data_IF_136910802436
#
_entry.id   IF_136910802436
#
_cell.length_a   1.000
_cell.length_b   1.000
_cell.length_c   1.000
_cell.angle_alpha   90.00
_cell.angle_beta   90.00
_cell.angle_gamma   90.00
#
_symmetry.space_group_name_H-M   'P 1'
#
loop_
_entity.id
_entity.type
_entity.pdbx_description
1 polymer ?
#
# COMPACT_ATOMS: atom_id res chain seq x y z
N UNK A 1 18.52 2.61 -1.54
CA UNK A 1 17.26 3.18 -2.19
C UNK A 1 18.08 4.05 -3.12
N UNK A 2 19.39 4.03 -3.60
CA UNK A 2 20.48 4.76 -4.82
C UNK A 2 20.18 4.07 -6.21
N UNK A 3 19.61 3.14 -5.79
CA UNK A 3 19.47 2.69 -7.09
C UNK A 3 18.14 2.81 -8.17
N UNK A 4 17.27 3.98 -7.15
CA UNK A 4 15.84 3.83 -7.60
C UNK A 4 15.60 5.66 -7.63
N UNK A 5 16.61 6.02 -8.51
CA UNK A 5 16.06 7.53 -8.41
C UNK A 5 15.33 8.49 -8.82
N UNK A 6 13.83 7.69 -9.17
CA UNK A 6 12.89 7.99 -10.09
C UNK A 6 12.28 8.73 -9.15
N UNK A 7 11.22 9.54 -9.38
CA UNK A 7 10.00 10.08 -8.28
C UNK A 7 8.84 9.23 -7.96
N UNK A 8 8.36 9.14 -6.99
CA UNK A 8 7.23 8.68 -6.19
C UNK A 8 6.44 8.70 -6.89
N UNK A 9 5.75 9.95 -7.14
CA UNK A 9 5.05 10.93 -7.57
C UNK A 9 5.22 11.07 -9.15
N UNK A 10 4.51 10.09 -10.40
CA UNK A 10 4.85 10.30 -11.45
C UNK A 10 3.78 10.02 -12.92
N UNK A 11 3.40 11.25 -13.37
CA UNK A 11 2.80 10.82 -14.70
C UNK A 11 2.77 9.62 -15.51
N UNK A 12 1.75 8.92 -15.35
CA UNK A 12 1.44 7.88 -16.42
C UNK A 12 1.22 6.14 -15.47
N UNK A 13 1.61 5.03 -16.40
CA UNK A 13 1.05 3.55 -15.72
C UNK A 13 2.25 3.14 -15.49
N UNK A 14 3.76 3.78 -14.14
CA UNK A 14 5.15 3.04 -13.65
C UNK A 14 5.78 2.92 -14.76
N UNK A 15 6.03 3.33 -15.99
CA UNK A 15 7.48 3.10 -17.39
C UNK A 15 8.32 3.37 -16.39
N UNK A 16 8.37 4.49 -16.12
CA UNK A 16 9.60 4.88 -15.47
C UNK A 16 10.29 3.73 -14.24
N UNK A 17 9.35 3.43 -13.74
CA UNK A 17 10.21 2.41 -12.37
C UNK A 17 10.29 0.66 -12.87
N UNK A 18 9.16 0.70 -14.05
CA UNK A 18 9.21 -0.49 -14.36
C UNK A 18 10.53 -0.33 -15.49
N UNK A 19 11.15 0.49 -16.21
CA UNK A 19 12.80 0.11 -17.03
C UNK A 19 13.39 0.75 -16.27
N UNK A 20 13.55 1.57 -14.81
CA UNK A 20 14.61 1.35 -13.46
C UNK A 20 14.75 0.13 -13.12
N UNK A 21 13.69 -0.65 -12.73
CA UNK A 21 13.97 -1.67 -12.34
C UNK A 21 14.89 -2.77 -13.22
N UNK A 22 14.17 -2.55 -14.81
CA UNK A 22 15.14 -3.21 -15.69
C UNK A 22 16.51 -3.34 -15.76
N UNK A 23 16.93 -1.77 -15.55
CA UNK A 23 18.24 -1.51 -15.71
C UNK A 23 19.07 -1.91 -14.43
N UNK A 24 18.75 -1.51 -13.24
CA UNK A 24 19.53 -2.36 -12.06
C UNK A 24 19.47 -3.76 -12.21
N UNK A 25 18.34 -4.56 -13.18
CA UNK A 25 18.36 -6.18 -12.89
C UNK A 25 19.41 -5.98 -14.33
N UNK A 26 19.55 -5.54 -15.17
CA UNK A 26 20.43 -5.61 -15.99
C UNK A 26 22.17 -5.28 -15.89
N UNK A 27 22.04 -4.03 -14.82
CA UNK A 27 23.36 -4.04 -14.30
C UNK A 27 24.20 -4.96 -13.22
N UNK A 28 22.85 -5.48 -12.64
CA UNK A 28 23.13 -6.61 -11.51
C UNK A 28 23.92 -8.14 -12.19
N UNK A 29 23.20 -8.49 -13.36
CA UNK A 29 23.20 -9.55 -14.43
C UNK A 29 24.42 -9.70 -14.62
N UNK A 30 24.55 -7.82 -15.49
CA UNK A 30 26.66 -7.71 -16.04
C UNK A 30 27.68 -8.00 -15.06
N UNK A 31 27.42 -7.55 -13.89
CA UNK A 31 28.14 -7.98 -12.84
C UNK A 31 28.83 -9.77 -12.56
N UNK A 32 27.59 -9.66 -12.24
CA UNK A 32 27.73 -11.81 -11.79
C UNK A 32 28.50 -12.08 -13.49
N UNK A 33 28.06 -11.79 -14.45
CA UNK A 33 28.76 -12.03 -16.11
C UNK A 33 30.09 -11.50 -15.70
N UNK A 34 30.97 -10.83 -15.47
CA UNK A 34 32.11 -10.29 -14.66
C UNK A 34 32.26 -8.99 -16.08
N UNK A 35 31.57 -8.52 -16.53
CA UNK A 35 31.17 -7.18 -16.92
C UNK A 35 30.92 -5.64 -16.44
N UNK A 36 31.23 -4.98 -16.70
CA UNK A 36 30.89 -3.71 -16.15
C UNK A 36 29.55 -3.25 -16.76
N UNK A 37 28.83 -2.24 -15.60
CA UNK A 37 27.31 -2.02 -15.58
C UNK A 37 27.10 -0.87 -16.60
N UNK A 38 26.62 -1.13 -17.72
CA UNK A 38 26.45 -0.24 -19.07
C UNK A 38 26.65 -0.90 -20.09
N UNK A 39 27.60 -2.10 -19.57
CA UNK A 39 27.98 -2.51 -20.98
C UNK A 39 26.67 -3.16 -21.85
N UNK A 40 25.37 -2.85 -21.94
CA UNK A 40 24.16 -3.41 -22.78
C UNK A 40 24.21 -4.62 -23.81
N UNK A 41 25.08 -4.36 -24.32
CA UNK A 41 25.79 -4.76 -25.83
C UNK A 41 25.53 -7.00 -25.71
N UNK A 42 26.10 -6.88 -23.98
CA UNK A 42 25.95 -8.19 -23.71
C UNK A 42 24.32 -8.81 -22.75
N UNK A 43 24.21 -7.32 -22.30
CA UNK A 43 22.76 -7.57 -21.25
C UNK A 43 21.97 -6.44 -21.35
N UNK A 44 20.78 -6.26 -22.34
CA UNK A 44 20.35 -5.10 -22.47
C UNK A 44 18.51 -5.17 -21.82
N UNK A 45 18.27 -3.92 -20.77
CA UNK A 45 17.02 -4.00 -19.70
C UNK A 45 15.63 -3.95 -20.93
N UNK A 46 16.10 -3.50 -22.21
CA UNK A 46 14.80 -3.65 -22.83
C UNK A 46 14.63 -5.09 -23.77
N UNK A 47 15.83 -5.01 -24.37
CA UNK A 47 15.84 -6.92 -25.40
C UNK A 47 16.33 -7.93 -25.09
N UNK A 48 16.43 -7.65 -23.55
CA UNK A 48 17.06 -8.96 -22.68
C UNK A 48 16.09 -9.08 -21.81
N UNK A 49 15.83 -8.16 -20.43
CA UNK A 49 15.46 -8.05 -19.23
C UNK A 49 14.00 -7.85 -19.35
N UNK A 50 13.40 -7.10 -20.03
CA UNK A 50 11.92 -6.60 -20.33
C UNK A 50 11.68 -7.54 -21.68
N UNK A 51 12.09 -8.22 -22.20
CA UNK A 51 11.77 -9.36 -23.60
C UNK A 51 10.43 -9.71 -23.00
N UNK A 52 9.25 -9.79 -23.74
CA UNK A 52 7.90 -10.42 -23.96
C UNK A 52 6.99 -9.52 -22.40
N UNK A 53 7.61 -8.28 -21.84
CA UNK A 53 6.64 -8.18 -20.78
C UNK A 53 6.34 -6.56 -21.27
N UNK A 54 4.96 -6.43 -20.82
CA UNK A 54 4.61 -5.06 -20.94
C UNK A 54 4.18 -4.30 -19.69
N UNK A 55 4.55 -3.02 -19.26
CA UNK A 55 5.10 -2.30 -17.89
C UNK A 55 3.51 -2.15 -17.44
N UNK A 56 2.22 -2.47 -18.54
CA UNK A 56 0.74 -2.40 -18.19
C UNK A 56 0.29 -4.05 -17.46
N UNK A 57 1.15 -4.56 -17.31
CA UNK A 57 0.99 -6.42 -16.32
C UNK A 57 2.54 -5.67 -15.47
N UNK A 58 3.58 -5.72 -15.76
CA UNK A 58 4.50 -6.33 -14.69
C UNK A 58 4.57 -5.37 -13.58
N UNK A 59 4.20 -4.11 -13.85
CA UNK A 59 4.41 -2.90 -12.64
C UNK A 59 2.93 -2.92 -12.16
N UNK A 60 1.80 -3.22 -12.64
CA UNK A 60 0.44 -3.16 -11.75
C UNK A 60 0.37 -4.36 -11.00
N UNK A 61 0.92 -5.65 -11.45
CA UNK A 61 1.39 -7.04 -10.50
C UNK A 61 2.43 -6.73 -9.04
N UNK A 62 3.31 -6.20 -9.74
CA UNK A 62 4.45 -5.54 -9.05
C UNK A 62 3.66 -5.12 -7.77
N UNK A 63 3.03 -4.01 -8.08
CA UNK A 63 2.22 -3.06 -7.08
C UNK A 63 0.88 -3.66 -6.32
N UNK A 64 0.23 -4.61 -6.83
CA UNK A 64 -0.08 -5.47 -6.32
C UNK A 64 -0.27 -6.12 -5.65
N UNK A 65 1.17 -7.14 -4.98
CA UNK A 65 1.81 -7.57 -4.25
C UNK A 65 2.24 -7.00 -3.11
N UNK A 66 3.07 -5.94 -3.35
CA UNK A 66 3.27 -4.79 -2.37
C UNK A 66 2.26 -4.46 -1.85
N UNK A 67 1.20 -3.84 -2.06
CA UNK A 67 -0.13 -3.69 -1.44
C UNK A 67 -0.76 -4.88 -0.71
N UNK A 68 -0.26 -6.11 -1.13
CA UNK A 68 -1.25 -6.77 -0.35
C UNK A 68 -0.08 -7.13 0.83
N UNK A 69 1.34 -6.91 0.97
CA UNK A 69 2.08 -6.89 1.84
C UNK A 69 1.77 -6.07 2.83
N UNK A 70 1.48 -4.85 2.34
CA UNK A 70 0.88 -3.38 3.60
C UNK A 70 -0.36 -3.92 3.94
N UNK A 71 -1.76 -4.41 3.43
CA UNK A 71 -2.21 -4.55 3.50
C UNK A 71 -2.26 -5.80 4.75
N UNK A 72 -1.86 -6.56 5.13
CA UNK A 72 -1.52 -7.50 6.34
C UNK A 72 -1.05 -6.83 7.48
N UNK A 73 -0.68 -6.03 6.67
CA UNK A 73 0.29 -5.00 8.87
C UNK A 73 -0.82 -4.05 8.80
N UNK A 74 -1.77 -3.54 7.98
CA UNK A 74 -3.16 -2.63 8.27
C UNK A 74 -3.80 -3.34 9.05
N UNK A 75 -4.40 -4.61 8.02
CA UNK A 75 -5.50 -5.59 9.25
C UNK A 75 -5.32 -5.86 10.70
N UNK A 76 -3.69 -6.12 10.94
CA UNK A 76 -3.14 -6.22 12.39
C UNK A 76 -3.76 -5.00 13.17
N UNK A 77 -3.27 -3.96 12.60
CA UNK A 77 -3.28 -2.61 13.25
C UNK A 77 -5.22 -2.48 14.12
N UNK A 78 -5.51 -2.67 12.65
CA UNK A 78 -7.56 -2.35 12.74
C UNK A 78 -7.85 -3.93 13.57
N UNK A 79 -7.38 -4.68 13.40
CA UNK A 79 -7.84 -5.63 14.91
C UNK A 79 -7.35 -4.86 16.24
N UNK A 80 -6.31 -4.62 16.56
CA UNK A 80 -6.28 -4.10 17.50
C UNK A 80 -6.96 -3.04 18.20
N UNK A 81 -7.21 -2.01 17.15
CA UNK A 81 -8.24 -0.82 17.12
C UNK A 81 -9.41 -1.18 17.75
N UNK A 82 -10.41 -2.36 17.13
CA UNK A 82 -11.74 -3.09 17.14
C UNK A 82 -11.77 -3.30 18.47
N UNK A 83 -10.28 -4.07 18.71
CA UNK A 83 -10.36 -4.98 20.56
C UNK A 83 -10.36 -3.81 21.17
N UNK A 84 -9.35 -2.30 21.00
CA UNK A 84 -9.77 -1.18 22.15
C UNK A 84 -11.24 -1.02 21.95
N UNK A 85 -11.41 -0.90 21.01
CA UNK A 85 -13.24 -0.11 21.05
C UNK A 85 -14.04 -1.40 22.08
N UNK A 86 -13.90 -2.50 21.42
CA UNK A 86 -14.82 -3.23 22.34
C UNK A 86 -14.56 -3.18 23.63
N UNK A 87 -13.35 -3.48 24.30
CA UNK A 87 -12.85 -2.76 25.48
C UNK A 87 -13.78 -1.94 26.41
N UNK A 88 -13.39 -0.80 25.19
CA UNK A 88 -14.13 0.43 25.85
C UNK A 88 -15.87 0.43 26.08
N UNK A 89 -16.36 -0.52 24.96
CA UNK A 89 -17.66 -0.70 24.92
C UNK A 89 -18.28 -1.32 26.14
N UNK A 90 -17.56 -2.23 26.63
CA UNK A 90 -18.05 -3.19 27.91
C UNK A 90 -17.95 -2.14 29.04
N UNK A 91 -16.42 -1.65 28.90
CA UNK A 91 -16.25 -0.73 30.30
C UNK A 91 -17.44 0.15 30.43
N UNK A 92 -18.13 0.68 29.38
CA UNK A 92 -19.13 2.16 29.30
C UNK A 92 -20.14 1.82 28.64
N UNK A 93 -20.76 0.65 29.19
CA UNK A 93 -21.99 -0.15 28.66
C UNK A 93 -23.40 0.32 29.83
N UNK A 94 -22.55 0.59 30.72
CA UNK A 94 -24.08 0.94 32.11
C UNK A 94 -24.05 2.68 32.32
N UNK A 95 -22.94 3.23 31.48
CA UNK A 95 -22.56 4.86 30.90
C UNK A 95 -23.93 5.24 30.44
N UNK A 96 -24.95 5.91 30.45
CA UNK A 96 -25.89 6.88 30.21
C UNK A 96 -25.52 7.95 29.44
N UNK A 97 -25.52 8.19 27.97
CA UNK A 97 -24.99 9.73 27.92
C UNK A 97 -25.86 10.45 26.55
N UNK A 98 -26.19 11.79 26.41
CA UNK A 98 -26.98 11.87 25.15
C UNK A 98 -26.09 11.76 23.81
N UNK A 99 -26.36 11.09 23.07
CA UNK A 99 -25.66 11.33 21.70
C UNK A 99 -25.86 12.48 20.76
N UNK A 100 -25.20 12.89 20.00
CA UNK A 100 -25.44 14.02 19.37
C UNK A 100 -25.16 14.05 17.78
N UNK A 101 -25.75 14.78 16.99
CA UNK A 101 -25.90 14.93 15.89
C UNK A 101 -25.74 16.74 15.39
N UNK A 102 -24.81 16.65 14.40
CA UNK A 102 -24.88 18.46 14.11
C UNK A 102 -24.64 19.76 16.00
N UNK A 103 -24.02 18.79 16.20
CA UNK A 103 -23.73 19.28 17.76
C UNK A 103 -25.07 20.31 18.38
N UNK A 104 -26.13 18.90 18.31
CA UNK A 104 -27.36 19.24 19.19
C UNK A 104 -27.50 17.85 19.80
N UNK A 105 -28.15 18.17 20.99
CA UNK A 105 -28.39 16.34 21.89
C UNK A 105 -29.57 16.16 20.50
N UNK A 106 -29.55 14.86 20.37
CA UNK A 106 -30.27 14.06 19.76
C UNK A 106 -31.37 12.74 20.55
N UNK A 107 -30.65 11.46 21.31
CA UNK A 107 -31.14 10.38 21.47
C UNK A 107 -29.97 10.07 22.74
N UNK A 108 -31.19 9.85 23.82
CA UNK A 108 -29.43 8.61 24.53
C UNK A 108 -29.50 7.63 23.92
N UNK A 109 -28.03 7.63 24.70
CA UNK A 109 -26.95 6.56 23.85
C UNK A 109 -26.56 5.39 25.26
N UNK A 110 -26.46 4.34 25.12
CA UNK A 110 -25.59 3.51 25.92
C UNK A 110 -24.27 3.38 25.39
N UNK A 111 -24.01 3.49 24.38
CA UNK A 111 -23.12 3.05 23.74
C UNK A 111 -22.42 4.14 23.38
N UNK A 112 -21.27 4.55 23.54
CA UNK A 112 -20.33 5.92 23.69
C UNK A 112 -19.34 5.57 22.78
N UNK A 113 -19.27 4.30 21.93
CA UNK A 113 -18.37 3.40 21.03
C UNK A 113 -19.41 3.09 19.87
N UNK A 114 -20.43 3.96 19.47
CA UNK A 114 -21.03 3.54 18.34
C UNK A 114 -20.47 4.63 17.34
N UNK A 115 -19.27 4.33 17.01
CA UNK A 115 -18.93 4.82 15.95
C UNK A 115 -20.11 4.79 14.61
N UNK A 116 -20.59 6.03 14.64
CA UNK A 116 -21.71 6.64 13.20
C UNK A 116 -22.53 5.62 12.84
N UNK A 117 -23.61 5.55 13.98
CA UNK A 117 -24.97 4.86 13.87
C UNK A 117 -25.20 5.85 12.78
N UNK A 118 -25.51 6.96 12.80
CA UNK A 118 -26.60 7.58 11.48
C UNK A 118 -26.44 7.41 10.26
N UNK A 119 -25.52 6.24 9.69
CA UNK A 119 -25.93 5.48 8.59
C UNK A 119 -26.59 4.30 8.43
N UNK A 120 -27.43 3.99 9.28
CA UNK A 120 -28.14 2.85 9.08
C UNK A 120 -29.40 3.61 7.90
N UNK A 121 -29.79 3.46 7.49
CA UNK A 121 -30.44 3.07 6.07
C UNK A 121 -32.02 1.52 6.41
#
# INVERSE_FOLDING_TARGET
MDQFPVDVYQGGAGTSVNMNTNEVLANIGLELMGHQKGEYQYLNPNDHVNKCQSTNDAYPTGFRIAVYASIVKLVDAINQLREGFERKAVEFQDILKMGRTQLQDAVPDRKSTRLNSSHRL
#
